data_IF_886001488877
#
_entry.id   IF_886001488877
#
_cell.length_a   1.000
_cell.length_b   1.000
_cell.length_c   1.000
_cell.angle_alpha   90.00
_cell.angle_beta   90.00
_cell.angle_gamma   90.00
#
_symmetry.space_group_name_H-M   'P 1'
#
loop_
_entity.id
_entity.type
_entity.pdbx_description
1 polymer ?
#
# COMPACT_ATOMS: atom_id res chain seq x y z
N UNK A 1 16.01 5.00 12.53
CA UNK A 1 14.43 5.00 12.53
C UNK A 1 14.47 3.94 10.78
N UNK A 2 15.00 4.07 10.09
CA UNK A 2 14.54 2.83 8.94
C UNK A 2 14.64 1.29 9.40
N UNK A 3 15.68 1.01 10.46
CA UNK A 3 15.45 -0.37 10.77
C UNK A 3 14.46 -1.10 11.71
N UNK A 4 13.63 -0.20 12.05
CA UNK A 4 12.54 -0.42 12.78
C UNK A 4 11.39 -0.58 12.39
N UNK A 5 11.15 0.29 11.02
CA UNK A 5 10.14 0.15 10.02
C UNK A 5 10.38 -0.82 9.28
N UNK A 6 11.24 -1.89 8.75
CA UNK A 6 11.93 -3.38 8.15
C UNK A 6 11.23 -4.26 9.24
N UNK A 7 11.92 -4.38 10.12
CA UNK A 7 11.16 -4.91 11.27
C UNK A 7 9.59 -5.15 11.20
N UNK A 8 9.39 -4.10 11.34
CA UNK A 8 7.36 -3.85 11.81
C UNK A 8 7.09 -4.44 10.32
N UNK A 9 7.27 -4.48 9.57
CA UNK A 9 6.66 -4.81 8.15
C UNK A 9 7.04 -6.41 8.04
N UNK A 10 7.95 -6.87 8.52
CA UNK A 10 8.52 -8.47 7.97
C UNK A 10 8.07 -8.98 8.97
N UNK A 11 7.76 -8.44 10.52
CA UNK A 11 7.03 -9.33 11.54
C UNK A 11 5.49 -9.62 11.52
N UNK A 12 4.78 -8.35 10.59
CA UNK A 12 3.35 -7.91 10.32
C UNK A 12 3.38 -9.12 9.64
N UNK A 13 4.11 -9.03 8.02
CA UNK A 13 3.97 -10.28 7.34
C UNK A 13 4.15 -11.57 7.32
N UNK A 14 5.09 -12.00 8.18
CA UNK A 14 5.38 -13.25 9.20
C UNK A 14 4.22 -13.88 10.05
N UNK A 15 3.52 -12.93 10.47
CA UNK A 15 2.03 -13.14 11.40
C UNK A 15 0.98 -13.29 10.46
N UNK A 16 0.96 -12.77 9.23
CA UNK A 16 0.51 -13.13 8.29
C UNK A 16 0.52 -14.16 7.26
N UNK A 17 1.91 -14.01 6.78
CA UNK A 17 1.83 -15.78 6.65
C UNK A 17 1.78 -16.66 7.09
N UNK A 18 1.81 -17.04 8.14
CA UNK A 18 1.30 -17.92 9.50
C UNK A 18 -0.06 -18.16 9.56
N UNK A 19 -0.75 -17.33 9.44
CA UNK A 19 -2.23 -17.21 9.82
C UNK A 19 -3.00 -17.49 8.85
N UNK A 20 -2.27 -16.97 6.76
CA UNK A 20 -3.01 -17.62 6.05
C UNK A 20 -2.79 -19.22 5.54
N UNK A 21 -1.27 -19.65 6.46
CA UNK A 21 -0.81 -20.92 6.17
C UNK A 21 -1.73 -22.15 7.29
N UNK A 22 -1.57 -21.34 8.61
CA UNK A 22 -2.93 -21.96 9.46
C UNK A 22 -4.41 -22.07 8.91
N UNK A 23 -4.81 -21.15 8.11
CA UNK A 23 -6.24 -21.10 7.51
C UNK A 23 -6.51 -21.68 6.73
N UNK A 24 -5.28 -22.32 5.24
CA UNK A 24 -4.78 -22.83 4.02
C UNK A 24 -4.96 -24.71 5.27
N UNK A 25 -4.18 -24.92 5.67
CA UNK A 25 -3.79 -26.13 6.42
C UNK A 25 -5.31 -26.53 7.03
N UNK A 26 -5.95 -25.82 8.02
CA UNK A 26 -7.24 -25.89 8.26
C UNK A 26 -8.15 -26.75 7.48
N UNK A 27 -8.72 -25.16 6.50
CA UNK A 27 -9.72 -25.55 5.36
C UNK A 27 -9.19 -27.11 4.72
N UNK A 28 -7.83 -26.99 4.29
CA UNK A 28 -7.66 -28.43 3.37
C UNK A 28 -7.65 -29.63 4.37
N UNK A 29 -7.42 -29.88 5.10
CA UNK A 29 -7.70 -31.10 6.03
C UNK A 29 -9.26 -31.04 5.65
N UNK A 30 -10.08 -30.19 6.21
CA UNK A 30 -11.68 -30.08 6.36
C UNK A 30 -12.32 -30.93 5.29
N UNK A 31 -11.64 -30.18 3.92
CA UNK A 31 -11.82 -30.17 2.45
C UNK A 31 -11.66 -31.78 2.05
N UNK A 32 -10.83 -31.92 2.61
CA UNK A 32 -10.39 -33.27 2.19
C UNK A 32 -11.17 -34.91 3.04
N UNK A 33 -11.48 -34.18 4.62
CA UNK A 33 -12.11 -34.90 5.34
C UNK A 33 -13.80 -35.05 4.21
N UNK A 34 -14.49 -33.87 4.32
CA UNK A 34 -15.59 -33.51 3.97
C UNK A 34 -15.68 -34.10 3.03
N UNK A 35 -15.00 -34.20 1.52
CA UNK A 35 -15.17 -34.13 0.27
C UNK A 35 -15.53 -33.11 -0.37
N UNK A 36 -14.93 -32.01 0.42
CA UNK A 36 -15.87 -30.26 -0.60
C UNK A 36 -14.49 -29.87 -0.98
N UNK A 37 -14.78 -30.04 -2.20
CA UNK A 37 -13.64 -29.07 -3.32
C UNK A 37 -14.06 -27.49 -3.22
N UNK A 38 -14.90 -26.89 -2.58
CA UNK A 38 -15.31 -25.32 -2.40
C UNK A 38 -14.42 -25.41 -1.19
N UNK A 39 -14.00 -25.73 -0.15
CA UNK A 39 -13.39 -25.77 0.99
C UNK A 39 -12.00 -26.29 0.75
N UNK A 40 -11.12 -26.75 -0.21
CA UNK A 40 -10.29 -27.01 -0.65
C UNK A 40 -9.35 -26.22 -1.40
N UNK A 41 -10.35 -25.33 -2.55
CA UNK A 41 -10.25 -24.43 -3.46
C UNK A 41 -10.15 -22.80 -2.65
N UNK A 42 -10.78 -23.07 -1.47
CA UNK A 42 -10.65 -21.44 -0.84
C UNK A 42 -9.55 -21.89 0.33
N UNK A 43 -8.80 -23.14 0.69
CA UNK A 43 -7.32 -23.60 1.08
C UNK A 43 -6.44 -23.04 0.47
N UNK A 44 -6.53 -23.23 -0.85
CA UNK A 44 -5.83 -22.52 -1.91
C UNK A 44 -5.81 -20.96 -2.40
N UNK A 45 -6.23 -20.23 -2.04
CA UNK A 45 -6.82 -19.18 -1.80
C UNK A 45 -6.34 -18.65 -0.93
N UNK A 46 -6.26 -19.10 0.47
CA UNK A 46 -4.97 -18.75 1.58
C UNK A 46 -3.67 -18.62 1.01
N UNK A 47 -3.42 -20.11 0.34
CA UNK A 47 -1.64 -19.97 0.09
C UNK A 47 -1.34 -18.57 -0.93
N UNK A 48 -2.48 -18.33 -1.60
CA UNK A 48 -2.27 -16.91 -2.48
C UNK A 48 -1.88 -15.74 -1.52
N UNK A 49 -2.84 -15.76 -0.56
CA UNK A 49 -2.73 -14.49 0.24
C UNK A 49 -1.37 -14.39 1.52
N UNK A 50 -0.66 -16.20 1.32
CA UNK A 50 0.49 -16.21 2.26
C UNK A 50 1.59 -16.03 0.98
N UNK A 51 1.34 -16.43 -0.13
CA UNK A 51 2.60 -15.63 -1.21
C UNK A 51 2.43 -14.32 -1.52
N UNK A 52 1.56 -13.23 -1.18
CA UNK A 52 1.07 -11.77 -0.99
C UNK A 52 1.94 -11.50 -0.60
N UNK A 53 1.88 -11.85 1.13
CA UNK A 53 3.07 -11.40 2.12
C UNK A 53 4.44 -11.91 2.22
N UNK A 54 4.74 -12.82 1.20
CA UNK A 54 5.93 -13.09 0.92
C UNK A 54 6.51 -11.86 0.06
N UNK A 55 5.74 -11.51 -1.46
CA UNK A 55 5.88 -10.71 -1.95
C UNK A 55 6.33 -9.20 -1.00
N UNK A 56 5.35 -8.68 -0.34
CA UNK A 56 5.53 -7.57 0.42
C UNK A 56 7.03 -7.52 1.34
N UNK A 57 7.67 -8.68 2.08
CA UNK A 57 8.97 -8.90 2.56
C UNK A 57 10.08 -8.94 1.22
N UNK A 58 9.83 -9.49 0.26
CA UNK A 58 10.94 -9.41 -0.65
C UNK A 58 11.06 -8.16 -1.18
N UNK A 59 9.40 -7.42 -1.26
CA UNK A 59 9.87 -5.87 -2.13
C UNK A 59 10.28 -4.78 -0.62
N UNK A 60 10.10 -4.81 0.71
CA UNK A 60 10.43 -4.20 1.36
C UNK A 60 11.92 -4.26 2.04
N UNK A 61 12.74 -5.51 1.38
CA UNK A 61 14.12 -5.69 1.95
C UNK A 61 14.28 -5.13 0.40
N UNK A 62 14.26 -5.50 -0.61
CA UNK A 62 14.83 -4.73 -2.02
C UNK A 62 14.51 -2.93 -2.00
N UNK A 63 13.45 -2.87 -1.46
CA UNK A 63 13.29 -1.08 -1.67
C UNK A 63 14.36 -0.64 -0.24
N UNK A 64 15.03 -1.54 0.69
CA UNK A 64 15.66 -0.65 1.36
C UNK A 64 17.06 -0.74 0.90
N UNK A 65 17.45 -1.51 0.32
CA UNK A 65 18.92 -1.13 -0.65
C UNK A 65 19.23 -0.43 -0.71
N UNK A 66 20.62 0.07 -0.08
CA UNK A 66 21.50 0.83 -0.69
C UNK A 66 21.50 1.76 -2.50
N UNK A 67 21.90 2.76 -2.06
CA UNK A 67 22.04 3.46 -3.50
C UNK A 67 23.29 2.69 -4.45
N UNK A 68 23.12 2.53 -5.90
CA UNK A 68 23.80 1.81 -6.57
C UNK A 68 24.65 2.32 -7.72
N UNK A 69 25.77 1.96 -8.33
CA UNK A 69 25.39 2.24 -9.33
C UNK A 69 24.74 2.73 -10.51
N UNK A 70 24.14 1.56 -10.89
CA UNK A 70 22.72 1.44 -11.95
C UNK A 70 21.14 2.10 -11.12
N UNK A 71 21.19 2.51 -9.52
CA UNK A 71 20.45 2.39 -9.00
C UNK A 71 21.19 4.28 -7.79
N UNK A 72 21.50 5.39 -8.51
CA UNK A 72 21.88 6.33 -7.41
C UNK A 72 21.27 6.63 -6.37
N UNK A 73 19.46 6.96 -6.88
CA UNK A 73 18.97 7.30 -5.61
C UNK A 73 18.15 6.53 -4.70
N UNK A 74 18.52 5.27 -5.18
CA UNK A 74 18.27 4.17 -3.73
C UNK A 74 17.30 3.06 -4.99
N UNK A 75 16.71 2.07 -4.46
CA UNK A 75 15.75 1.14 -4.85
C UNK A 75 13.87 1.35 -4.22
N UNK A 76 13.61 2.44 -3.11
CA UNK A 76 12.43 2.81 -2.62
C UNK A 76 11.29 2.25 -3.24
N UNK A 77 11.23 3.28 -4.66
CA UNK A 77 10.03 2.53 -5.48
C UNK A 77 9.85 1.29 -5.49
N UNK A 78 10.38 -0.05 -5.32
CA UNK A 78 10.40 -0.96 -5.53
C UNK A 78 8.88 -1.33 -4.61
N UNK A 79 8.86 -0.54 -3.69
CA UNK A 79 7.77 -1.30 -2.87
C UNK A 79 6.36 -0.47 -3.66
N UNK A 80 6.17 0.76 -4.05
CA UNK A 80 5.48 0.86 -4.97
C UNK A 80 4.86 -0.30 -6.09
N UNK A 81 6.25 -0.45 -6.82
CA UNK A 81 6.01 -1.54 -7.62
C UNK A 81 5.53 -2.78 -7.11
N UNK A 82 5.95 -3.21 -6.11
CA UNK A 82 5.75 -4.76 -5.30
C UNK A 82 3.72 -4.50 -4.93
N UNK A 83 3.83 -3.18 -4.43
CA UNK A 83 2.50 -3.31 -4.20
C UNK A 83 1.52 -2.83 -4.88
N UNK A 84 1.65 -2.57 -6.52
CA UNK A 84 1.08 -2.70 -7.60
C UNK A 84 1.04 -4.14 -8.07
N UNK A 85 1.62 -4.94 -7.81
CA UNK A 85 1.62 -6.61 -8.01
C UNK A 85 0.32 -6.93 -7.23
N UNK A 86 0.38 -6.56 -5.95
CA UNK A 86 -0.50 -7.06 -5.08
C UNK A 86 -1.80 -6.79 -5.59
N UNK A 87 -2.25 -5.01 -5.85
CA UNK A 87 -3.55 -4.50 -6.70
C UNK A 87 -3.46 -5.01 -7.46
N UNK A 88 -2.70 -6.02 -8.66
CA UNK A 88 -3.64 -6.49 -9.60
C UNK A 88 -3.90 -8.44 -9.02
N UNK A 89 -3.07 -8.81 -8.11
CA UNK A 89 -3.97 -9.94 -7.86
C UNK A 89 -5.10 -9.91 -6.67
N UNK A 90 -5.47 -8.74 -6.26
CA UNK A 90 -6.61 -8.40 -5.48
C UNK A 90 -7.74 -8.11 -7.10
N UNK A 91 -7.57 -7.35 -7.94
CA UNK A 91 -7.93 -6.86 -8.90
C UNK A 91 -8.74 -8.42 -9.58
N UNK A 92 -7.41 -9.65 -9.91
CA UNK A 92 -7.56 -10.13 -10.09
C UNK A 92 -8.75 -11.56 -9.56
N UNK A 93 -8.51 -11.32 -8.06
CA UNK A 93 -9.30 -11.96 -7.40
C UNK A 93 -10.88 -11.24 -7.31
N UNK A 94 -11.15 -10.76 -7.83
CA UNK A 94 -12.64 -9.61 -8.11
C UNK A 94 -13.01 -10.03 -9.18
N UNK A 95 -12.20 -10.05 -10.49
CA UNK A 95 -12.72 -10.53 -11.81
C UNK A 95 -13.16 -12.03 -11.20
N UNK A 96 -12.38 -13.36 -10.93
CA UNK A 96 -12.92 -14.18 -10.70
C UNK A 96 -13.90 -14.66 -10.13
N UNK A 97 -14.18 -13.97 -8.84
CA UNK A 97 -15.58 -13.55 -7.80
C UNK A 97 -16.37 -13.17 -8.47
N UNK A 98 -15.91 -12.22 -9.17
CA UNK A 98 -17.50 -11.86 -10.24
C UNK A 98 -17.83 -12.63 -11.42
N UNK A 99 -17.26 -13.58 -11.71
CA UNK A 99 -17.35 -14.36 -13.16
C UNK A 99 -17.99 -15.43 -12.54
N UNK A 100 -17.60 -16.47 -11.06
CA UNK A 100 -17.65 -17.20 -10.59
C UNK A 100 -19.45 -17.08 -10.10
N UNK A 101 -19.82 -15.94 -9.20
CA UNK A 101 -21.10 -15.19 -9.00
C UNK A 101 -21.95 -15.04 -10.01
N UNK A 102 -21.31 -14.70 -11.51
CA UNK A 102 -22.30 -14.86 -12.24
C UNK A 102 -22.93 -15.65 -13.28
N UNK A 103 -21.76 -16.70 -12.71
CA UNK A 103 -22.08 -18.21 -13.21
C UNK A 103 -23.43 -19.06 -12.03
N UNK A 104 -22.86 -18.57 -11.23
CA UNK A 104 -24.16 -19.33 -10.09
C UNK A 104 -25.81 -18.26 -10.53
N UNK A 105 -25.54 -17.61 -10.77
CA UNK A 105 -26.91 -17.05 -11.37
C UNK A 105 -27.26 -17.27 -12.64
N UNK A 106 -26.59 -17.38 -13.43
CA UNK A 106 -26.84 -17.91 -14.49
C UNK A 106 -27.48 -19.80 -14.81
N UNK A 107 -26.73 -20.37 -13.99
CA UNK A 107 -26.61 -21.49 -13.79
C UNK A 107 -26.81 -22.05 -12.22
N UNK A 108 -28.23 -22.01 -11.13
CA UNK A 108 -28.44 -22.19 -10.11
C UNK A 108 -27.90 -23.36 -9.95
N UNK A 109 -27.08 -23.86 -8.45
CA UNK A 109 -26.71 -24.70 -8.17
C UNK A 109 -27.14 -24.79 -6.53
N UNK A 110 -27.88 -25.99 -5.93
CA UNK A 110 -28.33 -26.19 -4.84
C UNK A 110 -27.05 -25.90 -3.80
N UNK A 111 -27.26 -25.27 -3.09
CA UNK A 111 -26.10 -24.91 -2.17
C UNK A 111 -25.88 -26.50 -0.86
N UNK A 112 -24.72 -27.17 -0.43
CA UNK A 112 -24.84 -27.45 0.55
C UNK A 112 -23.90 -27.62 1.20
N UNK A 113 -25.01 -26.46 2.46
CA UNK A 113 -24.18 -26.15 3.35
C UNK A 113 -24.00 -27.07 4.48
N UNK A 114 -23.19 -28.22 4.80
CA UNK A 114 -22.89 -28.58 5.78
C UNK A 114 -22.30 -27.73 7.69
N UNK A 115 -23.29 -28.04 8.58
CA UNK A 115 -22.74 -27.46 9.78
C UNK A 115 -21.27 -27.22 9.93
N UNK A 116 -20.54 -28.48 9.30
CA UNK A 116 -18.67 -28.11 9.80
C UNK A 116 -18.28 -27.26 8.48
N UNK A 117 -18.93 -27.15 7.57
CA UNK A 117 -18.93 -26.08 6.48
C UNK A 117 -18.89 -24.44 6.88
N UNK A 118 -19.96 -24.24 7.70
CA UNK A 118 -20.77 -23.25 8.62
C UNK A 118 -19.42 -22.91 9.38
N UNK A 119 -18.90 -23.35 10.07
CA UNK A 119 -17.81 -23.08 11.31
C UNK A 119 -16.77 -22.60 10.25
N UNK A 120 -16.55 -23.86 9.85
CA UNK A 120 -15.16 -23.18 9.18
C UNK A 120 -15.01 -22.22 8.61
N UNK A 121 -16.22 -21.27 7.28
CA UNK A 121 -16.33 -20.51 6.93
C UNK A 121 -16.16 -19.36 8.45
N UNK A 122 -17.32 -19.62 9.65
CA UNK A 122 -17.25 -18.16 10.32
C UNK A 122 -15.86 -18.12 11.38
N UNK A 123 -15.54 -19.55 11.43
CA UNK A 123 -13.66 -18.97 12.16
C UNK A 123 -12.88 -18.32 10.91
N UNK A 124 -12.96 -18.81 9.95
CA UNK A 124 -12.35 -17.73 8.79
C UNK A 124 -12.45 -16.32 8.39
N UNK A 125 -13.74 -15.98 8.72
CA UNK A 125 -14.36 -14.82 8.46
C UNK A 125 -13.17 -13.85 9.82
N UNK A 126 -13.40 -14.89 11.03
CA UNK A 126 -13.05 -13.89 12.21
C UNK A 126 -11.27 -13.71 12.50
N UNK A 127 -10.67 -14.64 11.36
CA UNK A 127 -9.33 -14.61 11.58
C UNK A 127 -9.03 -13.30 10.33
N UNK A 128 -9.59 -13.43 9.70
CA UNK A 128 -9.61 -12.94 8.19
C UNK A 128 -9.43 -11.15 8.74
N UNK A 129 -10.92 -11.09 9.13
CA UNK A 129 -11.25 -9.78 9.85
C UNK A 129 -10.53 -9.28 10.49
N UNK A 130 -9.84 -9.88 11.57
CA UNK A 130 -8.79 -9.80 12.52
C UNK A 130 -7.01 -9.15 12.32
N UNK A 131 -7.08 -10.19 10.80
CA UNK A 131 -5.65 -10.05 10.44
C UNK A 131 -5.89 -9.15 9.56
N UNK A 132 -6.91 -8.43 8.93
CA UNK A 132 -6.80 -7.40 8.25
C UNK A 132 -6.51 -6.19 8.64
N UNK A 133 -7.36 -6.03 9.66
CA UNK A 133 -7.29 -4.70 10.53
C UNK A 133 -6.20 -4.36 11.47
N UNK A 134 -5.44 -5.77 11.82
CA UNK A 134 -3.87 -5.62 12.36
C UNK A 134 -2.65 -5.25 11.10
N UNK A 135 -3.13 -6.31 9.97
CA UNK A 135 -1.99 -5.71 9.19
C UNK A 135 -2.57 -4.00 8.65
N UNK A 136 -2.97 -3.93 8.15
CA UNK A 136 -3.79 -2.47 7.34
C UNK A 136 -3.13 -1.62 8.59
N UNK A 137 -3.43 -1.42 9.86
CA UNK A 137 -3.19 -0.60 11.31
C UNK A 137 -1.63 -0.30 11.26
N UNK A 138 -0.86 -1.55 10.73
CA UNK A 138 0.66 -1.82 11.27
C UNK A 138 1.31 -1.09 9.75
N UNK A 139 0.37 -1.29 8.61
CA UNK A 139 1.12 -1.29 7.69
C UNK A 139 0.89 0.89 7.16
N UNK A 140 -0.19 1.68 7.67
CA UNK A 140 -0.49 2.59 8.13
C UNK A 140 0.30 3.71 8.85
N UNK A 141 0.74 2.68 9.89
CA UNK A 141 1.87 3.62 11.01
C UNK A 141 3.10 3.53 10.66
N UNK A 142 3.40 2.38 9.55
CA UNK A 142 5.09 2.83 9.06
C UNK A 142 4.87 2.90 7.46
N UNK A 143 3.43 3.85 6.98
CA UNK A 143 3.91 4.11 5.73
C UNK A 143 4.19 3.10 4.49
N UNK A 144 3.66 1.84 4.85
CA UNK A 144 3.94 0.70 4.34
C UNK A 144 2.88 0.75 2.91
N UNK A 145 2.65 0.90 1.57
CA UNK A 145 1.89 0.48 0.56
C UNK A 145 1.27 -1.21 0.32
N UNK A 146 3.01 -2.02 0.88
CA UNK A 146 2.62 -3.06 0.49
C UNK A 146 1.54 -4.00 1.60
N UNK A 147 1.75 -3.20 2.83
CA UNK A 147 0.87 -4.20 4.23
C UNK A 147 0.04 -3.30 3.94
N UNK A 148 -0.26 -1.92 3.35
CA UNK A 148 -1.97 -1.67 3.67
C UNK A 148 -2.72 -2.50 2.26
N UNK A 149 -2.19 -2.69 1.37
CA UNK A 149 -2.29 -3.43 0.17
C UNK A 149 -2.86 -4.79 0.90
N UNK A 150 -1.78 -5.95 1.48
CA UNK A 150 -2.10 -6.77 1.93
C UNK A 150 -3.25 -6.88 2.91
N UNK A 151 -3.13 -5.69 3.80
CA UNK A 151 -4.22 -5.50 4.63
C UNK A 151 -5.95 -5.49 4.02
N UNK A 152 -5.95 -4.72 2.71
CA UNK A 152 -6.98 -4.85 2.02
C UNK A 152 -7.21 -5.92 1.41
N UNK A 153 -6.54 -6.83 0.70
CA UNK A 153 -6.94 -8.40 0.11
C UNK A 153 -7.49 -8.97 1.47
N UNK A 154 -6.76 -9.20 2.01
CA UNK A 154 -7.30 -9.85 3.46
C UNK A 154 -9.00 -9.12 3.97
N UNK A 155 -9.04 -7.97 4.18
CA UNK A 155 -10.23 -7.87 3.93
C UNK A 155 -11.62 -7.78 3.67
N UNK A 156 -10.97 -8.18 2.13
CA UNK A 156 -11.81 -8.26 1.08
C UNK A 156 -12.41 -9.48 1.17
N UNK A 157 -11.20 -10.33 1.54
CA UNK A 157 -11.72 -11.86 1.70
C UNK A 157 -12.65 -12.15 2.82
N UNK A 158 -12.08 -10.94 4.22
CA UNK A 158 -13.12 -11.46 5.23
C UNK A 158 -14.62 -11.00 4.69
N UNK A 159 -15.11 -9.71 4.27
CA UNK A 159 -16.28 -9.88 3.67
C UNK A 159 -16.81 -10.23 2.62
N UNK A 160 -16.11 -11.10 1.86
CA UNK A 160 -16.77 -12.25 0.56
C UNK A 160 -17.07 -13.56 1.40
N UNK A 161 -16.24 -14.12 2.71
CA UNK A 161 -16.24 -15.12 3.31
C UNK A 161 -17.46 -14.98 4.20
N UNK A 162 -17.67 -13.23 4.93
CA UNK A 162 -19.22 -13.43 5.83
C UNK A 162 -20.43 -13.36 4.80
N UNK A 163 -20.09 -12.43 3.85
CA UNK A 163 -21.50 -12.41 2.63
C UNK A 163 -21.68 -14.07 2.87
N UNK A 164 -20.89 -14.91 2.05
CA UNK A 164 -21.36 -16.38 1.87
C UNK A 164 -22.16 -17.17 3.22
N UNK A 165 -21.10 -16.85 4.61
CA UNK A 165 -22.08 -17.17 5.83
C UNK A 165 -23.28 -16.63 5.83
N UNK A 166 -23.54 -15.72 5.82
CA UNK A 166 -24.84 -15.03 5.86
C UNK A 166 -25.79 -15.49 4.67
N UNK A 167 -25.32 -15.73 3.88
CA UNK A 167 -26.30 -16.63 2.75
C UNK A 167 -26.68 -17.49 2.71
N UNK A 168 -25.88 -18.32 3.23
CA UNK A 168 -26.01 -19.92 3.92
C UNK A 168 -26.83 -19.50 5.21
N UNK A 169 -27.09 -19.07 6.11
CA UNK A 169 -28.05 -18.77 7.15
C UNK A 169 -29.43 -18.54 6.59
N UNK A 170 -29.21 -17.29 5.63
CA UNK A 170 -30.45 -16.98 5.00
C UNK A 170 -31.53 -18.27 4.51
N UNK A 171 -30.49 -19.15 3.51
CA UNK A 171 -31.09 -20.13 2.76
C UNK A 171 -31.24 -21.10 3.62
N UNK A 172 -30.90 -21.36 4.57
CA UNK A 172 -30.98 -22.40 5.96
C UNK A 172 -32.46 -22.30 6.45
N UNK A 173 -33.31 -20.60 6.61
CA UNK A 173 -34.45 -20.26 7.03
C UNK A 173 -35.51 -19.94 6.26
N UNK A 174 -35.52 -19.62 4.70
CA UNK A 174 -35.89 -19.45 3.88
C UNK A 174 -36.04 -20.19 1.98
N UNK A 175 -35.35 -21.32 2.66
CA UNK A 175 -34.81 -21.60 0.74
C UNK A 175 -34.22 -21.13 0.01
N UNK A 176 -34.05 -20.00 -0.04
CA UNK A 176 -33.66 -19.30 -1.58
C UNK A 176 -31.87 -18.48 -1.16
N UNK A 177 -31.45 -18.98 -2.20
CA UNK A 177 -30.02 -18.93 -2.16
C UNK A 177 -29.62 -17.28 -3.00
N UNK A 178 -29.33 -16.22 -1.45
CA UNK A 178 -28.60 -14.98 -1.86
C UNK A 178 -27.36 -14.89 -2.47
N UNK A 179 -26.52 -16.08 -2.52
CA UNK A 179 -25.41 -16.05 -2.05
C UNK A 179 -24.24 -15.22 -3.84
N UNK A 180 -25.06 -15.48 -4.66
CA UNK A 180 -24.40 -15.18 -6.08
C UNK A 180 -24.85 -13.70 -6.17
N UNK A 181 -26.37 -13.10 -5.96
CA UNK A 181 -26.30 -11.63 -6.09
C UNK A 181 -25.14 -11.15 -5.40
N UNK A 182 -25.01 -11.51 -3.99
CA UNK A 182 -24.47 -10.76 -2.87
C UNK A 182 -22.81 -10.78 -3.47
N UNK A 183 -22.40 -12.05 -3.80
CA UNK A 183 -21.40 -12.46 -4.37
C UNK A 183 -20.94 -10.98 -5.96
N UNK A 184 -21.76 -11.12 -6.75
CA UNK A 184 -21.23 -10.26 -7.47
C UNK A 184 -21.67 -8.47 -7.07
N UNK A 185 -22.28 -7.96 -6.24
CA UNK A 185 -22.00 -7.17 -5.55
C UNK A 185 -21.04 -6.41 -4.62
N UNK A 186 -20.38 -7.41 -4.16
CA UNK A 186 -18.91 -7.63 -3.32
C UNK A 186 -17.77 -7.41 -4.44
N UNK A 187 -18.19 -8.28 -5.42
CA UNK A 187 -16.87 -8.51 -6.20
C UNK A 187 -16.66 -6.98 -6.69
N UNK A 188 -17.79 -6.66 -7.33
CA UNK A 188 -17.99 -5.17 -7.51
C UNK A 188 -16.62 -4.01 -6.78
N UNK A 189 -17.18 -4.09 -5.76
CA UNK A 189 -16.35 -3.22 -4.58
C UNK A 189 -14.99 -3.80 -4.26
N UNK A 190 -14.38 -5.07 -4.46
CA UNK A 190 -13.33 -5.29 -4.54
C UNK A 190 -12.25 -5.09 -5.71
N UNK A 191 -13.49 -5.14 -7.07
CA UNK A 191 -12.90 -4.42 -8.35
C UNK A 191 -12.10 -3.08 -8.31
N UNK A 192 -13.22 -2.26 -7.08
CA UNK A 192 -13.59 -1.01 -7.33
C UNK A 192 -11.85 -0.41 -5.91
N UNK A 193 -11.82 -1.28 -5.17
CA UNK A 193 -10.56 -0.66 -3.98
C UNK A 193 -9.42 -1.47 -4.48
N UNK A 194 -9.29 -2.39 -5.55
CA UNK A 194 -8.23 -3.01 -6.14
C UNK A 194 -7.74 -2.00 -7.34
N UNK A 195 -8.76 -1.46 -7.87
CA UNK A 195 -8.57 -0.07 -8.70
C UNK A 195 -7.41 1.41 -8.27
N UNK A 196 -8.29 1.59 -7.34
CA UNK A 196 -7.99 2.51 -6.54
C UNK A 196 -6.39 2.30 -5.75
N UNK A 197 -5.98 1.36 -5.29
CA UNK A 197 -4.61 0.59 -5.09
C UNK A 197 -3.93 0.94 -5.82
N UNK A 198 -4.44 0.40 -7.19
CA UNK A 198 -3.21 0.40 -8.23
C UNK A 198 -2.99 2.03 -8.74
N UNK A 199 -3.89 2.54 -8.77
CA UNK A 199 -4.09 4.03 -9.01
C UNK A 199 -3.20 4.53 -8.06
N UNK A 200 -3.40 4.75 -7.45
CA UNK A 200 -2.76 5.49 -5.57
C UNK A 200 -0.97 4.94 -6.05
N UNK A 201 -0.45 3.35 -5.82
CA UNK A 201 0.39 3.18 -6.14
C UNK A 201 1.52 3.32 -7.63
N UNK A 202 0.60 3.50 -8.78
CA UNK A 202 0.96 3.64 -9.96
C UNK A 202 1.54 5.40 -10.03
N UNK A 203 0.61 6.23 -9.74
CA UNK A 203 0.58 7.50 -9.46
C UNK A 203 1.82 8.09 -8.46
N UNK A 204 2.25 7.33 -7.48
CA UNK A 204 3.42 7.31 -6.32
C UNK A 204 4.97 7.07 -7.93
N UNK A 205 4.73 5.85 -8.56
CA UNK A 205 6.10 5.64 -9.40
C UNK A 205 6.16 6.77 -10.16
N UNK A 206 4.75 7.30 -11.03
CA UNK A 206 4.71 8.70 -12.35
C UNK A 206 5.18 9.85 -11.34
N UNK A 207 5.43 10.16 -9.98
CA UNK A 207 5.97 10.83 -9.40
C UNK A 207 4.59 11.98 -8.97
N UNK A 208 3.79 11.32 -7.70
CA UNK A 208 2.39 12.34 -7.35
C UNK A 208 3.48 13.38 -6.52
N UNK A 209 2.36 14.57 -6.78
CA UNK A 209 2.77 16.01 -5.77
C UNK A 209 2.73 15.52 -4.70
N UNK A 210 4.15 15.84 -3.46
CA UNK A 210 3.97 15.52 -2.37
C UNK A 210 2.36 16.63 -1.65
N UNK A 211 2.23 15.73 -0.53
CA UNK A 211 1.53 17.13 0.39
C UNK A 211 2.08 18.51 0.20
N UNK A 212 0.58 18.98 0.10
CA UNK A 212 0.85 20.60 -0.16
C UNK A 212 0.90 21.58 1.63
N UNK A 213 0.49 20.74 2.32
CA UNK A 213 1.20 21.31 3.65
C UNK A 213 2.59 21.12 3.79
N UNK A 214 3.35 19.86 3.59
CA UNK A 214 4.47 19.32 3.50
C UNK A 214 5.56 20.38 2.86
N UNK A 215 4.99 20.60 1.61
CA UNK A 215 5.72 21.49 0.30
C UNK A 215 6.07 22.88 1.35
N UNK A 216 4.96 23.08 1.68
CA UNK A 216 4.48 24.91 2.32
C UNK A 216 5.76 24.58 3.82
N UNK A 217 5.56 23.56 4.59
CA UNK A 217 6.53 23.87 5.77
C UNK A 217 8.00 23.47 5.53
N UNK A 218 8.29 23.01 4.14
CA UNK A 218 9.78 22.66 3.49
C UNK A 218 10.48 24.49 3.18
N UNK A 219 9.16 24.91 2.39
CA UNK A 219 9.55 26.32 1.90
C UNK A 219 9.53 27.54 3.28
N UNK A 220 8.51 27.15 3.96
CA UNK A 220 9.02 28.09 5.18
C UNK A 220 10.07 28.35 5.89
N UNK A 221 10.59 26.73 5.95
CA UNK A 221 11.75 26.19 6.72
C UNK A 221 12.98 27.32 6.07
N UNK A 222 13.19 26.84 4.93
CA UNK A 222 14.19 27.29 3.50
C UNK A 222 14.05 29.11 4.38
N UNK A 223 13.18 30.00 3.68
CA UNK A 223 12.66 31.15 4.30
C UNK A 223 12.91 31.83 5.46
N UNK A 224 12.97 30.86 6.39
CA UNK A 224 13.02 31.32 7.71
C UNK A 224 14.94 31.43 8.31
N UNK A 225 15.71 31.16 6.96
CA UNK A 225 17.02 31.21 7.10
C UNK A 225 17.94 32.23 6.69
N UNK A 226 18.45 32.63 7.67
CA UNK A 226 19.10 34.15 7.17
C UNK A 226 20.03 34.37 5.84
N UNK A 227 19.91 35.35 4.93
CA UNK A 227 19.93 35.21 3.81
C UNK A 227 19.56 34.45 2.60
N UNK A 228 18.68 34.14 3.03
CA UNK A 228 16.83 33.93 1.97
C UNK A 228 16.10 34.45 1.86
N UNK A 229 15.68 35.16 0.53
CA UNK A 229 14.74 36.43 0.47
C UNK A 229 13.34 35.92 -0.20
N UNK A 230 13.46 34.14 -0.64
CA UNK A 230 12.56 33.63 -0.91
C UNK A 230 13.07 32.36 -1.43
N UNK A 231 12.08 31.90 -1.47
CA UNK A 231 12.50 29.96 -2.19
C UNK A 231 11.00 29.75 -3.42
N UNK A 232 11.37 29.37 -4.18
CA UNK A 232 10.77 29.40 -5.70
C UNK A 232 11.12 28.41 -6.01
N UNK A 233 10.20 27.35 -7.16
CA UNK A 233 9.95 26.22 -8.25
C UNK A 233 10.55 24.87 -7.13
N UNK A 234 10.01 24.87 -6.20
CA UNK A 234 10.58 23.86 -4.99
C UNK A 234 9.47 22.60 -5.60
N UNK A 235 10.13 21.65 -5.76
CA UNK A 235 9.72 20.68 -6.59
C UNK A 235 10.51 19.52 -5.49
N UNK A 236 9.50 17.98 -5.25
CA UNK A 236 10.05 17.25 -4.16
C UNK A 236 9.68 15.93 -5.27
N UNK A 237 10.25 15.03 -5.39
CA UNK A 237 10.54 13.96 -6.06
C UNK A 237 10.30 12.57 -4.87
N UNK A 238 9.12 11.60 -5.01
CA UNK A 238 9.36 10.85 -4.17
C UNK A 238 9.88 9.56 -5.08
N UNK A 239 10.74 8.97 -4.22
CA UNK A 239 11.53 8.24 -4.50
C UNK A 239 11.31 6.54 -3.78
N UNK A 240 10.07 6.57 -2.83
CA UNK A 240 9.98 5.72 -1.58
C UNK A 240 9.49 6.25 -0.19
N UNK A 241 8.79 5.35 0.22
CA UNK A 241 7.33 5.89 1.72
C UNK A 241 8.64 6.59 2.20
N UNK A 242 9.38 7.06 2.65
CA UNK A 242 9.73 8.17 3.33
C UNK A 242 11.31 8.52 3.09
N UNK A 243 11.18 8.72 1.30
CA UNK A 243 12.65 9.13 0.63
C UNK A 243 12.08 10.09 -0.41
N UNK A 244 12.39 11.92 0.17
CA UNK A 244 12.37 12.48 -1.00
C UNK A 244 13.61 13.00 -1.30
N UNK A 245 13.86 13.55 -2.50
CA UNK A 245 14.39 13.99 -3.11
C UNK A 245 13.82 15.80 -3.49
N UNK A 246 15.00 16.75 -3.13
CA UNK A 246 14.25 18.52 -3.72
C UNK A 246 14.99 19.02 -4.32
N UNK A 247 14.25 19.71 -5.24
CA UNK A 247 15.17 20.88 -5.89
C UNK A 247 14.25 22.27 -5.61
N UNK A 248 15.05 23.52 -5.64
CA UNK A 248 14.66 24.50 -5.00
C UNK A 248 15.18 25.81 -5.97
N UNK A 249 14.73 26.93 -5.95
CA UNK A 249 15.01 27.88 -6.59
C UNK A 249 15.35 29.19 -5.22
N UNK A 250 16.41 29.44 -4.54
CA UNK A 250 16.36 30.52 -3.61
C UNK A 250 16.98 31.95 -4.32
N UNK A 251 16.18 32.48 -3.62
CA UNK A 251 16.70 34.11 -4.05
C UNK A 251 17.49 35.21 -2.92
N UNK A 252 18.43 35.13 -3.28
CA UNK A 252 19.79 35.71 -2.65
C UNK A 252 20.03 37.35 -2.92
N UNK A 253 21.35 37.72 -2.53
CA UNK A 253 21.40 39.05 -2.82
C UNK A 253 22.56 39.17 -3.73
N UNK A 254 22.40 39.62 -4.91
CA UNK A 254 23.34 40.03 -5.91
C UNK A 254 24.86 39.81 -5.32
N UNK A 255 25.37 40.91 -4.35
CA UNK A 255 26.50 40.44 -3.65
C UNK A 255 26.89 39.55 -3.30
N UNK A 256 26.12 38.45 -2.71
CA UNK A 256 26.96 37.29 -2.17
C UNK A 256 28.05 36.84 -2.98
N UNK A 257 28.98 36.52 -2.17
CA UNK A 257 30.59 35.88 -2.54
C UNK A 257 30.30 33.93 -2.97
N UNK A 258 30.55 33.53 -3.53
CA UNK A 258 30.28 32.25 -3.98
C UNK A 258 30.82 31.29 -2.45
N UNK A 259 32.03 31.73 -1.82
CA UNK A 259 32.45 31.07 -0.65
C UNK A 259 30.52 31.35 0.31
N UNK A 260 29.64 32.46 0.56
CA UNK A 260 28.83 32.79 1.46
C UNK A 260 27.67 31.75 0.76
N UNK A 261 27.66 31.87 -0.64
CA UNK A 261 26.38 30.71 -1.14
C UNK A 261 26.86 29.48 -0.72
N UNK A 262 27.90 28.70 -1.12
CA UNK A 262 28.30 27.17 -0.38
C UNK A 262 27.65 27.42 0.80
N UNK A 263 28.21 28.51 1.98
CA UNK A 263 27.82 28.38 3.10
C UNK A 263 26.69 27.95 3.65
N UNK A 264 25.67 29.18 2.93
CA UNK A 264 24.14 29.45 2.51
C UNK A 264 23.37 27.87 2.24
N UNK A 265 23.97 27.50 0.82
CA UNK A 265 23.54 25.76 0.49
C UNK A 265 23.78 24.99 1.54
N UNK A 266 24.66 24.72 2.13
CA UNK A 266 25.16 23.49 2.78
C UNK A 266 24.55 23.86 3.86
N UNK A 267 23.91 24.68 4.63
CA UNK A 267 23.05 24.87 5.99
C UNK A 267 21.51 24.64 5.66
N UNK A 268 20.70 25.42 4.25
CA UNK A 268 20.45 24.52 4.13
C UNK A 268 20.20 23.24 3.56
N UNK A 269 20.69 22.59 2.83
CA UNK A 269 20.49 20.71 3.00
C UNK A 269 20.61 20.43 4.40
N UNK A 270 21.49 20.67 5.07
CA UNK A 270 21.85 20.09 6.60
C UNK A 270 20.14 20.58 7.07
N UNK A 271 19.86 21.75 7.30
CA UNK A 271 18.32 21.89 8.33
C UNK A 271 17.68 21.30 7.63
N UNK A 272 17.27 20.88 6.56
CA UNK A 272 16.07 20.71 5.59
C UNK A 272 15.87 19.00 6.22
N UNK A 273 17.50 18.37 5.73
CA UNK A 273 17.61 17.05 6.02
C UNK A 273 17.09 16.36 7.31
N UNK A 274 17.87 17.48 8.43
CA UNK A 274 17.60 17.31 9.78
C UNK A 274 16.04 17.20 10.20
N UNK A 275 15.80 18.03 10.19
CA UNK A 275 13.70 18.19 10.20
C UNK A 275 12.98 17.51 9.23
N UNK A 276 13.09 17.22 8.25
CA UNK A 276 12.20 16.65 6.97
C UNK A 276 12.75 15.01 6.83
N UNK A 277 14.20 15.02 6.39
CA UNK A 277 14.83 13.70 6.02
C UNK A 277 14.42 12.94 4.61
N UNK A 278 14.32 14.61 3.93
CA UNK A 278 14.54 15.22 2.40
C UNK A 278 16.05 15.64 1.77
N UNK A 279 16.72 14.84 0.98
CA UNK A 279 17.98 15.24 0.59
C UNK A 279 17.62 16.44 -0.66
N UNK A 280 18.36 17.64 -0.67
CA UNK A 280 17.92 18.62 -1.65
C UNK A 280 18.74 18.04 -2.85
N UNK A 281 18.84 17.94 -3.82
CA UNK A 281 19.28 17.20 -5.07
C UNK A 281 20.00 18.45 -6.14
N UNK A 282 19.73 19.63 -5.61
CA UNK A 282 19.88 20.96 -6.62
C UNK A 282 19.20 22.24 -5.84
N UNK A 283 20.11 23.02 -5.69
CA UNK A 283 19.88 24.35 -5.26
C UNK A 283 20.41 25.24 -6.13
N UNK A 284 19.39 26.06 -6.91
CA UNK A 284 19.52 26.82 -7.80
C UNK A 284 19.59 28.48 -7.35
N UNK A 285 19.91 29.14 -7.84
CA UNK A 285 20.20 30.92 -7.23
C UNK A 285 18.89 31.56 -8.27
N UNK A 286 18.47 32.54 -7.35
CA UNK A 286 18.02 33.92 -8.06
C UNK A 286 18.60 35.24 -7.43
N UNK A 287 18.92 35.86 -8.45
CA UNK A 287 19.59 37.23 -7.85
C UNK A 287 18.46 38.32 -7.35
N UNK A 288 18.50 38.51 -6.20
CA UNK A 288 17.73 39.70 -6.16
C UNK A 288 18.16 41.07 -6.87
N UNK A 289 18.02 41.41 -7.87
CA UNK A 289 18.21 42.74 -8.50
C UNK A 289 17.25 44.21 -8.13
N UNK A 290 17.93 44.84 -7.10
CA UNK A 290 16.93 45.86 -7.18
C UNK A 290 16.90 46.59 -7.96
N UNK A 291 17.23 46.46 -9.16
CA UNK A 291 17.13 47.37 -10.29
C UNK A 291 16.32 47.15 -11.05
N UNK A 292 15.89 46.01 -11.35
CA UNK A 292 14.80 45.71 -12.08
C UNK A 292 13.85 45.34 -11.68
N UNK A 293 12.98 46.77 -12.20
CA UNK A 293 11.59 46.62 -11.81
C UNK A 293 10.72 45.49 -12.86
N UNK A 294 9.93 44.55 -12.02
CA UNK A 294 9.05 43.70 -12.69
C UNK A 294 8.46 43.98 -14.41
N UNK A 295 8.59 44.18 -15.02
CA UNK A 295 7.68 44.80 -16.56
C UNK A 295 6.16 44.22 -16.28
#
# INVERSE_FOLDING_TARGET
>A
MPENREKVIVQTSIIGILANLFLAGFKAGVGVFSNSISITLDAVNNLTDALSSVITIVGTRLANRAPDREHPMGHGRIEYLTASVISLLVLYAGFTSLIESGKKILHPEEPSYSMISLVIIFVAVLVKFFLSRFVKSRGEKVNSQNLIASGEDAGNDAILSLSVFLSALFFRFTGISLEAYVGVVISVFILKAGWELLQETLSQILGARADSKFTKEIKETINAIPGVFGTYDLFLHNYGPDTYLASAHIEVADTMHAAELDALMRKIERKIYKKFHVIMAGISIYSRNTEIKPS
#
